data_IF_416647032341
#
_entry.id   IF_416647032341
#
_cell.length_a   1.000
_cell.length_b   1.000
_cell.length_c   1.000
_cell.angle_alpha   90.00
_cell.angle_beta   90.00
_cell.angle_gamma   90.00
#
_symmetry.space_group_name_H-M   'P 1'
#
loop_
_entity.id
_entity.type
_entity.pdbx_description
1 polymer ?
#
# COMPACT_ATOMS: atom_id res chain seq x y z
N UNK A 1 -0.41 25.95 -1.65
CA UNK A 1 -0.30 26.26 -2.14
C UNK A 1 -0.23 26.26 -2.77
N UNK A 2 0.11 25.78 -2.23
CA UNK A 2 -0.20 25.83 -2.51
C UNK A 2 -0.72 25.80 -2.75
N UNK A 3 -1.03 24.75 -2.42
CA UNK A 3 -1.07 24.70 -2.93
C UNK A 3 -2.25 24.00 -3.10
N UNK A 4 -2.93 24.57 -2.86
CA UNK A 4 -3.73 25.00 -3.39
C UNK A 4 -4.94 25.35 -3.75
N UNK A 5 -4.88 25.36 -4.76
CA UNK A 5 -5.30 25.81 -5.17
C UNK A 5 -5.36 24.99 -5.93
N UNK A 6 -4.60 24.98 -6.31
CA UNK A 6 -4.25 24.92 -7.12
C UNK A 6 -4.89 23.68 -6.83
N UNK A 7 -5.22 23.41 -5.99
CA UNK A 7 -5.71 22.12 -6.32
C UNK A 7 -6.71 22.53 -5.84
N UNK A 8 -7.36 23.15 -6.46
CA UNK A 8 -8.42 22.66 -6.24
C UNK A 8 -8.86 22.86 -7.47
N UNK A 9 -8.67 22.86 -7.90
CA UNK A 9 -8.64 22.75 -8.92
C UNK A 9 -8.75 21.62 -9.75
N UNK A 10 -7.58 21.07 -9.20
CA UNK A 10 -7.67 20.06 -9.49
C UNK A 10 -8.57 19.23 -8.59
N UNK A 11 -8.89 19.66 -7.87
CA UNK A 11 -9.43 18.96 -7.65
C UNK A 11 -11.09 18.60 -7.95
N UNK A 12 -11.00 19.55 -8.47
CA UNK A 12 -12.09 19.44 -9.13
C UNK A 12 -11.86 18.05 -10.42
N UNK A 13 -10.76 18.39 -10.47
CA UNK A 13 -10.22 17.57 -11.17
C UNK A 13 -10.79 16.22 -10.53
N UNK A 14 -10.54 15.95 -9.34
CA UNK A 14 -10.38 14.87 -8.71
C UNK A 14 -10.09 13.61 -9.28
N UNK A 15 -9.28 13.78 -10.15
CA UNK A 15 -8.72 12.52 -11.66
C UNK A 15 -7.39 12.32 -11.54
N UNK A 16 -7.10 13.43 -10.82
CA UNK A 16 -5.51 13.13 -10.70
C UNK A 16 -5.52 12.07 -9.54
N UNK A 17 -4.15 11.18 -10.14
CA UNK A 17 -3.47 9.97 -9.05
C UNK A 17 -2.80 10.91 -8.68
N UNK A 18 -2.73 10.40 -7.19
CA UNK A 18 -1.73 11.55 -6.38
C UNK A 18 -0.62 9.79 -6.03
N UNK A 19 0.60 9.88 -6.15
CA UNK A 19 1.71 9.02 -5.99
C UNK A 19 2.52 9.38 -4.94
N UNK A 20 2.51 8.30 -3.97
CA UNK A 20 3.58 8.98 -2.77
C UNK A 20 4.60 7.45 -2.67
N UNK A 21 5.62 8.03 -2.57
CA UNK A 21 6.46 6.74 -2.28
C UNK A 21 7.42 6.60 -1.24
N UNK A 22 7.54 5.43 -0.35
CA UNK A 22 8.17 5.33 0.87
C UNK A 22 8.83 4.18 0.56
N UNK A 23 10.03 4.25 2.19
CA UNK A 23 10.95 3.50 1.86
C UNK A 23 11.03 2.55 3.65
N UNK A 24 11.02 1.42 3.74
CA UNK A 24 10.93 0.84 4.84
C UNK A 24 11.01 -0.49 5.11
N UNK A 25 10.32 -1.21 5.92
CA UNK A 25 10.64 -2.83 6.58
C UNK A 25 9.32 -3.60 5.87
N UNK A 26 9.50 -4.40 5.58
CA UNK A 26 8.61 -5.69 5.75
C UNK A 26 8.46 -6.69 6.35
N UNK A 27 7.69 -7.10 6.57
CA UNK A 27 7.96 -8.86 7.60
C UNK A 27 6.40 -9.39 7.20
N UNK A 28 7.01 -10.69 7.12
CA UNK A 28 6.23 -11.64 6.50
C UNK A 28 6.03 -12.96 7.58
N UNK A 29 5.17 -13.05 8.56
CA UNK A 29 5.87 -14.06 9.78
C UNK A 29 6.72 -13.63 10.68
N UNK A 30 8.11 -14.60 10.77
CA UNK A 30 9.06 -14.19 11.37
C UNK A 30 10.29 -13.67 10.10
N UNK A 31 9.73 -13.50 9.15
CA UNK A 31 11.06 -13.19 8.05
C UNK A 31 11.03 -11.89 7.89
N UNK A 32 11.72 -10.97 8.16
CA UNK A 32 12.06 -9.38 7.61
C UNK A 32 12.78 -9.13 6.17
N UNK A 33 12.00 -8.26 5.53
CA UNK A 33 13.07 -7.87 4.49
C UNK A 33 13.32 -6.27 4.68
N UNK A 34 14.18 -5.76 4.32
CA UNK A 34 14.85 -4.65 4.52
C UNK A 34 14.45 -3.25 3.33
N UNK A 35 14.77 -2.06 3.50
CA UNK A 35 14.65 -1.10 2.39
C UNK A 35 13.57 -1.96 1.56
N UNK A 36 12.56 -1.99 1.50
CA UNK A 36 11.38 -2.28 0.55
C UNK A 36 10.92 -0.65 0.00
N UNK A 37 10.76 -0.88 -1.12
CA UNK A 37 10.10 0.64 -1.71
C UNK A 37 8.70 0.60 -1.87
N UNK A 38 7.70 1.13 -1.36
CA UNK A 38 6.37 1.14 -1.36
C UNK A 38 5.86 2.45 -1.97
N UNK A 39 4.98 1.81 -3.21
CA UNK A 39 4.54 3.03 -3.34
C UNK A 39 2.79 3.16 -3.24
N UNK A 40 2.54 4.20 -3.25
CA UNK A 40 0.95 4.38 -2.38
C UNK A 40 0.26 5.38 -3.79
N UNK A 41 -0.65 5.31 -4.47
CA UNK A 41 -1.50 5.77 -5.29
C UNK A 41 -2.79 5.86 -4.81
N UNK A 42 -3.37 7.24 -5.34
CA UNK A 42 -4.80 7.47 -4.40
C UNK A 42 -5.77 7.74 -5.96
N UNK A 43 -6.75 7.35 -6.27
CA UNK A 43 -7.68 7.34 -7.45
C UNK A 43 -8.49 8.47 -7.48
N UNK A 44 -8.54 9.60 -6.45
CA UNK A 44 -9.28 10.07 -6.52
C UNK A 44 -10.82 10.25 -5.79
N UNK A 45 -10.65 8.56 -5.86
CA UNK A 45 -12.39 8.40 -5.58
C UNK A 45 -12.68 7.35 -4.61
N UNK A 46 -11.70 7.65 -3.44
CA UNK A 46 -11.37 7.16 -1.83
C UNK A 46 -11.34 5.55 -2.51
N UNK A 47 -10.11 5.32 -3.82
CA UNK A 47 -9.68 3.88 -3.44
C UNK A 47 -8.24 4.21 -3.39
N UNK A 48 -7.42 3.19 -3.38
CA UNK A 48 -5.71 3.33 -3.37
C UNK A 48 -5.21 2.19 -4.10
N UNK A 49 -4.01 1.91 -4.42
CA UNK A 49 -3.51 0.68 -4.69
C UNK A 49 -1.95 0.84 -4.03
N UNK A 50 -1.22 0.10 -3.65
CA UNK A 50 -0.03 -0.27 -2.89
C UNK A 50 0.57 -1.47 -4.01
N UNK A 51 2.25 -0.46 -4.31
CA UNK A 51 3.12 -1.86 -5.04
C UNK A 51 4.37 -1.77 -4.48
N UNK A 52 4.30 -3.23 -3.54
CA UNK A 52 5.38 -3.47 -2.89
C UNK A 52 6.56 -3.83 -3.58
N UNK A 53 7.84 -3.24 -3.96
CA UNK A 53 8.66 -3.12 -5.01
C UNK A 53 9.83 -4.52 -4.40
N UNK A 54 10.15 -5.27 -4.87
CA UNK A 54 11.47 -6.52 -5.26
C UNK A 54 11.04 -6.83 -3.96
N UNK A 55 9.68 -7.51 -3.30
CA UNK A 55 9.35 -8.56 -2.40
C UNK A 55 9.41 -9.83 -2.60
N UNK A 56 9.66 -10.85 -1.47
CA UNK A 56 9.56 -12.16 -1.57
C UNK A 56 8.13 -12.13 -1.07
N UNK A 57 7.15 -13.24 -1.32
CA UNK A 57 6.21 -13.66 -0.33
C UNK A 57 6.70 -14.78 0.52
N UNK A 58 7.58 -15.45 0.47
CA UNK A 58 8.20 -16.37 1.17
C UNK A 58 9.39 -16.29 1.14
N UNK A 59 10.17 -17.06 1.95
CA UNK A 59 11.65 -17.31 2.61
C UNK A 59 12.10 -17.84 1.24
N UNK A 60 11.54 -18.65 1.12
CA UNK A 60 12.46 -19.68 -0.07
C UNK A 60 12.40 -19.26 -1.09
N UNK A 61 11.29 -18.38 -1.41
CA UNK A 61 11.24 -17.94 -3.13
C UNK A 61 12.56 -17.42 -3.93
N UNK A 62 13.02 -18.08 -5.25
CA UNK A 62 14.36 -17.30 -5.55
C UNK A 62 14.25 -16.15 -6.36
N UNK A 63 12.74 -15.77 -6.18
CA UNK A 63 12.69 -14.16 -7.27
C UNK A 63 12.14 -13.53 -6.12
N UNK A 64 12.34 -11.99 -6.36
CA UNK A 64 11.74 -10.68 -5.89
C UNK A 64 10.60 -10.61 -6.80
N UNK A 65 9.74 -9.89 -6.40
CA UNK A 65 8.64 -9.58 -7.09
C UNK A 65 8.08 -8.50 -6.56
N UNK A 66 7.34 -7.48 -7.72
CA UNK A 66 6.82 -6.45 -7.63
C UNK A 66 5.49 -6.52 -6.88
N UNK A 67 5.02 -6.44 -5.84
CA UNK A 67 3.13 -7.03 -5.78
C UNK A 67 2.22 -5.64 -5.38
N UNK A 68 1.53 -5.65 -6.11
CA UNK A 68 0.77 -4.89 -6.53
C UNK A 68 -0.80 -5.66 -5.69
N UNK A 69 -1.05 -4.79 -4.29
CA UNK A 69 -2.48 -4.68 -3.94
C UNK A 69 -3.42 -3.55 -4.06
N UNK A 70 -4.54 -3.94 -4.59
CA UNK A 70 -5.39 -2.75 -5.17
C UNK A 70 -6.61 -2.90 -4.60
N UNK A 71 -7.88 -1.90 -5.02
CA UNK A 71 -9.13 -1.89 -4.68
C UNK A 71 -8.70 -1.34 -3.02
N UNK A 72 -7.90 -0.93 -2.22
CA UNK A 72 -8.22 -0.82 -1.08
C UNK A 72 -9.27 0.79 -0.91
N UNK A 73 -9.94 0.74 -0.10
CA UNK A 73 -10.21 1.56 0.28
C UNK A 73 -9.84 2.56 1.37
N UNK A 74 -9.77 3.88 0.97
CA UNK A 74 -9.00 5.18 1.34
C UNK A 74 -9.94 6.30 1.83
N UNK A 75 -9.50 6.64 3.12
CA UNK A 75 -10.46 7.54 3.55
C UNK A 75 -9.72 8.55 4.78
N UNK A 76 -10.16 9.55 5.53
CA UNK A 76 -9.44 10.32 6.29
C UNK A 76 -10.08 10.26 7.53
N UNK A 77 -9.27 10.02 8.73
CA UNK A 77 -9.66 9.85 10.39
C UNK A 77 -9.91 11.29 10.59
N UNK A 78 -10.44 11.27 11.72
CA UNK A 78 -10.98 12.69 12.40
C UNK A 78 -9.57 13.94 12.70
N UNK A 79 -8.33 13.00 12.31
CA UNK A 79 -7.33 14.02 12.96
C UNK A 79 -6.87 14.39 11.26
N UNK A 80 -7.46 13.51 9.99
CA UNK A 80 -6.68 13.83 8.89
C UNK A 80 -6.06 13.30 8.13
N UNK A 81 -5.49 11.85 8.95
CA UNK A 81 -4.51 11.02 9.01
C UNK A 81 -5.26 10.09 7.92
N UNK A 82 -4.77 9.57 6.85
CA UNK A 82 -5.04 8.56 5.95
C UNK A 82 -5.46 7.23 5.98
N UNK A 83 -6.72 7.09 5.99
CA UNK A 83 -6.55 5.70 7.03
C UNK A 83 -6.85 4.39 5.49
N UNK A 84 -6.50 3.03 5.41
CA UNK A 84 -6.30 2.42 4.06
C UNK A 84 -7.28 1.34 4.67
N UNK A 85 -7.71 0.73 3.91
CA UNK A 85 -8.83 -0.74 4.49
C UNK A 85 -9.06 -1.61 3.50
N UNK A 86 -9.14 -2.89 3.64
CA UNK A 86 -9.84 -3.75 2.63
C UNK A 86 -9.93 -5.43 3.10
N UNK A 87 -10.39 -6.14 2.46
CA UNK A 87 -10.07 -7.56 2.82
C UNK A 87 -10.44 -8.15 1.41
N UNK A 88 -10.21 -9.81 0.85
CA UNK A 88 -10.71 -10.42 0.19
C UNK A 88 -9.73 -9.98 -1.22
N UNK A 89 -8.73 -9.37 -0.65
CA UNK A 89 -7.98 -8.88 -1.96
C UNK A 89 -6.84 -10.00 -2.63
N UNK A 90 -7.18 -10.23 -4.01
CA UNK A 90 -6.15 -10.85 -4.61
C UNK A 90 -4.98 -10.24 -5.32
N UNK A 91 -3.69 -10.41 -4.39
CA UNK A 91 -2.49 -9.39 -4.89
C UNK A 91 -2.09 -10.06 -6.25
N UNK A 92 -1.26 -9.26 -7.10
CA UNK A 92 -1.11 -9.60 -8.36
C UNK A 92 0.71 -8.98 -8.57
N UNK A 93 1.61 -9.77 -9.21
CA UNK A 93 2.97 -9.98 -9.04
C UNK A 93 2.75 -10.12 -11.15
N UNK A 94 4.12 -8.88 -11.28
CA UNK A 94 4.51 -9.35 -12.96
C UNK A 94 3.17 -9.94 -13.72
N UNK A 95 2.09 -8.96 -13.53
CA UNK A 95 1.23 -9.61 -14.49
C UNK A 95 0.37 -10.95 -14.21
N UNK A 96 0.28 -11.58 -12.73
CA UNK A 96 -0.04 -12.99 -12.43
C UNK A 96 -0.65 -12.56 -11.08
N UNK A 97 -2.48 -13.28 -10.99
CA UNK A 97 -2.78 -12.72 -9.94
C UNK A 97 -2.03 -13.94 -9.38
N UNK A 98 -2.24 -14.17 -7.87
CA UNK A 98 -1.99 -15.06 -6.55
C UNK A 98 -3.20 -15.23 -5.77
N UNK A 99 -4.46 -16.56 -6.30
CA UNK A 99 -5.08 -16.25 -5.55
C UNK A 99 -5.44 -17.23 -3.90
N UNK A 100 -4.21 -17.71 -3.92
CA UNK A 100 -3.91 -18.65 -3.19
C UNK A 100 -2.82 -17.51 -1.93
N UNK A 101 -2.26 -16.42 -2.24
CA UNK A 101 -2.37 -15.23 -1.21
C UNK A 101 -2.71 -14.19 -0.85
N UNK A 102 -4.55 -14.71 -0.95
CA UNK A 102 -5.46 -13.92 -0.68
C UNK A 102 -5.04 -12.84 0.81
N UNK A 103 -5.73 -10.99 0.31
CA UNK A 103 -5.25 -10.80 1.32
C UNK A 103 -6.25 -10.78 2.21
N UNK A 104 -6.34 -10.43 3.34
CA UNK A 104 -7.56 -10.31 4.41
C UNK A 104 -7.11 -9.24 5.53
N UNK A 105 -8.14 -8.44 6.10
CA UNK A 105 -7.67 -7.54 6.82
C UNK A 105 -6.92 -6.48 7.15
N UNK A 106 -6.82 -6.02 5.52
CA UNK A 106 -5.97 -5.17 5.39
C UNK A 106 -6.00 -4.05 6.06
N UNK A 107 -4.94 -3.23 6.81
CA UNK A 107 -5.52 -1.80 7.53
C UNK A 107 -3.90 -1.36 7.06
N UNK A 108 -4.09 0.12 7.23
CA UNK A 108 -3.17 0.80 7.24
C UNK A 108 -3.07 2.43 7.24
N UNK A 109 -2.08 3.20 8.04
CA UNK A 109 -2.45 4.79 8.02
C UNK A 109 -1.21 5.13 7.70
N UNK A 110 -1.73 6.67 7.11
CA UNK A 110 -0.27 7.04 6.61
C UNK A 110 -0.96 8.63 7.68
N UNK A 111 0.84 8.87 8.82
CA UNK A 111 0.29 10.14 9.22
C UNK A 111 1.83 10.38 9.31
N UNK A 112 2.14 11.61 9.32
CA UNK A 112 3.01 12.01 9.80
C UNK A 112 4.65 12.17 8.51
N UNK A 113 4.09 11.33 7.14
CA UNK A 113 4.83 10.78 6.45
C UNK A 113 5.56 9.18 6.41
N UNK A 114 4.73 8.55 7.85
CA UNK A 114 4.84 7.29 8.02
C UNK A 114 3.55 6.66 7.71
N UNK A 115 4.08 5.77 6.67
CA UNK A 115 2.79 4.30 6.44
C UNK A 115 3.40 3.35 6.99
N UNK A 116 2.80 2.94 7.67
CA UNK A 116 2.32 1.37 8.74
C UNK A 116 0.97 0.82 7.83
N UNK A 117 1.09 -0.40 7.53
CA UNK A 117 0.18 -1.10 7.09
C UNK A 117 0.31 -2.68 7.61
N UNK A 118 -0.82 -3.16 8.07
CA UNK A 118 -0.66 -4.66 8.90
C UNK A 118 -1.98 -5.63 7.42
N UNK A 119 -1.65 -6.85 7.42
CA UNK A 119 -2.63 -7.69 6.42
C UNK A 119 -2.53 -9.05 6.86
N UNK A 120 -3.40 -9.74 7.05
CA UNK A 120 -3.23 -11.68 6.63
C UNK A 120 -2.83 -11.90 5.25
N UNK A 121 -1.96 -12.71 4.63
CA UNK A 121 -1.79 -13.27 3.77
C UNK A 121 -1.36 -14.50 3.99
N UNK A 122 -2.34 -15.89 3.15
CA UNK A 122 -2.24 -17.37 3.37
C UNK A 122 -2.10 -17.37 4.85
N UNK A 123 -2.36 -16.92 5.62
CA UNK A 123 -2.63 -17.27 6.98
C UNK A 123 -1.58 -16.55 7.90
N UNK A 124 -1.05 -15.73 7.01
CA UNK A 124 0.50 -15.76 7.87
C UNK A 124 0.22 -13.97 8.12
N UNK A 125 0.66 -13.04 8.61
CA UNK A 125 0.45 -11.87 9.20
C UNK A 125 2.18 -10.93 8.66
N UNK A 126 1.17 -9.97 7.71
CA UNK A 126 2.30 -9.55 6.83
C UNK A 126 1.93 -7.66 7.65
N UNK A 127 3.18 -6.91 8.02
CA UNK A 127 3.73 -5.55 8.41
C UNK A 127 4.79 -4.85 7.33
N UNK A 128 4.42 -3.57 7.27
CA UNK A 128 5.08 -2.76 6.60
C UNK A 128 4.94 -1.44 7.14
N UNK A 129 6.53 -1.07 7.41
CA UNK A 129 6.48 0.06 7.98
C UNK A 129 7.47 0.94 7.26
N UNK A 130 7.42 1.96 6.61
CA UNK A 130 8.27 3.05 5.71
C UNK A 130 8.05 4.25 5.94
N UNK A 131 9.16 5.54 5.72
CA UNK A 131 8.76 6.90 5.51
C UNK A 131 9.15 7.16 4.35
N UNK A 132 8.25 8.76 3.82
CA UNK A 132 8.18 8.85 2.90
C UNK A 132 9.69 9.09 2.27
N UNK A 133 9.35 8.97 1.22
CA UNK A 133 10.64 9.09 0.36
C UNK A 133 10.88 10.91 0.65
#
# INVERSE_FOLDING_TARGET
>A
MKKTIALLFALALGLFLQAQTFVGNMSIASFGQKNIQCTLTLDGQGRATLVMQRVKFAKMMPVRVDMVVSGLSASRDAAGNLVLSGTNIIPTAGNKSYPKKIITNFRGTLRGGNLNTSFTMSQKKVTYAGKQK
#
